data_IF_527903554412
#
_entry.id   IF_527903554412
#
_cell.length_a   1.000
_cell.length_b   1.000
_cell.length_c   1.000
_cell.angle_alpha   90.00
_cell.angle_beta   90.00
_cell.angle_gamma   90.00
#
_symmetry.space_group_name_H-M   'P 1'
#
loop_
_entity.id
_entity.type
_entity.pdbx_description
1 polymer ?
#
# COMPACT_ATOMS: atom_id res chain seq x y z
N UNK A 1 -20.97 -8.12 -18.60
CA UNK A 1 -19.49 -7.52 -17.81
C UNK A 1 -18.87 -8.42 -16.82
N UNK A 2 -17.72 -8.45 -16.86
CA UNK A 2 -17.23 -9.34 -15.75
C UNK A 2 -17.40 -8.80 -14.46
N UNK A 3 -17.75 -8.87 -13.26
CA UNK A 3 -17.56 -8.01 -11.97
C UNK A 3 -16.42 -8.95 -11.23
N UNK A 4 -15.63 -7.70 -10.39
CA UNK A 4 -14.88 -8.77 -9.33
C UNK A 4 -15.25 -8.22 -7.67
N UNK A 5 -14.63 -8.86 -6.92
CA UNK A 5 -15.49 -8.84 -5.65
C UNK A 5 -14.04 -8.05 -5.12
N UNK A 6 -14.66 -6.73 -4.30
CA UNK A 6 -13.57 -6.50 -3.20
C UNK A 6 -14.25 -7.25 -2.15
N UNK A 7 -13.23 -7.81 -1.61
CA UNK A 7 -13.35 -8.31 0.24
C UNK A 7 -11.91 -7.16 0.88
N UNK A 8 -12.79 -7.04 2.12
CA UNK A 8 -12.15 -6.13 3.24
C UNK A 8 -10.69 -7.08 3.80
N UNK A 9 -9.72 -6.88 3.77
CA UNK A 9 -8.27 -7.72 4.33
C UNK A 9 -8.56 -7.78 5.76
N UNK A 10 -9.42 -7.27 6.56
CA UNK A 10 -9.33 -7.39 8.20
C UNK A 10 -10.16 -8.28 8.80
N UNK A 11 -11.51 -8.13 7.69
CA UNK A 11 -12.60 -9.02 8.30
C UNK A 11 -13.31 -10.00 7.30
N UNK A 12 -13.13 -10.29 5.96
CA UNK A 12 -13.29 -10.75 4.88
C UNK A 12 -14.61 -10.48 4.25
N UNK A 13 -14.95 -9.01 4.76
CA UNK A 13 -16.50 -9.52 4.36
C UNK A 13 -16.79 -8.32 2.98
N UNK A 14 -17.32 -8.66 2.07
CA UNK A 14 -17.27 -8.11 0.78
C UNK A 14 -18.09 -6.36 1.02
N UNK A 15 -16.63 -5.74 0.22
CA UNK A 15 -17.11 -4.50 0.48
C UNK A 15 -17.48 -3.85 -1.14
N UNK A 16 -17.29 -4.48 -2.02
CA UNK A 16 -17.82 -3.56 -3.62
C UNK A 16 -17.96 -4.44 -4.51
N UNK A 17 -18.86 -4.50 -5.80
CA UNK A 17 -18.78 -5.17 -6.79
C UNK A 17 -18.34 -4.18 -7.90
N UNK A 18 -17.30 -4.45 -8.77
CA UNK A 18 -16.67 -3.34 -9.77
C UNK A 18 -16.33 -3.99 -10.83
N UNK A 19 -16.36 -3.30 -11.97
CA UNK A 19 -16.37 -3.66 -13.36
C UNK A 19 -14.89 -3.07 -13.71
N UNK A 20 -14.47 -2.32 -13.61
CA UNK A 20 -13.16 -1.98 -13.58
C UNK A 20 -12.56 -0.70 -12.78
N UNK A 21 -11.46 -0.75 -12.13
CA UNK A 21 -10.84 0.28 -11.28
C UNK A 21 -9.39 0.26 -11.37
N UNK A 22 -8.59 1.35 -10.97
CA UNK A 22 -7.75 1.28 -11.44
C UNK A 22 -6.47 1.19 -9.52
N UNK A 23 -7.24 2.64 -8.71
CA UNK A 23 -6.95 2.21 -7.26
C UNK A 23 -8.24 2.54 -6.74
N UNK A 24 -8.45 1.84 -5.70
CA UNK A 24 -9.74 2.43 -4.56
C UNK A 24 -9.17 1.86 -3.02
N UNK A 25 -9.85 3.55 -2.34
CA UNK A 25 -9.30 3.27 -1.22
C UNK A 25 -10.75 3.34 -0.47
N UNK A 26 -11.00 2.54 0.38
CA UNK A 26 -12.19 2.23 1.13
C UNK A 26 -12.23 1.61 2.29
N UNK A 27 -13.11 2.64 3.14
CA UNK A 27 -13.12 2.26 4.73
C UNK A 27 -14.44 0.88 5.03
N UNK A 28 -13.86 0.02 5.41
CA UNK A 28 -14.65 -1.01 5.72
C UNK A 28 -15.69 -0.40 6.73
N UNK A 29 -17.04 -0.47 6.71
CA UNK A 29 -18.23 0.14 7.28
C UNK A 29 -18.68 -0.71 9.07
N UNK A 30 -18.20 -2.28 8.69
CA UNK A 30 -17.63 -2.98 10.07
C UNK A 30 -16.83 -3.18 10.40
N UNK A 31 -15.12 -2.96 10.06
CA UNK A 31 -14.44 -3.36 10.82
C UNK A 31 -13.62 -1.99 10.94
N UNK A 32 -14.12 -1.06 10.47
CA UNK A 32 -13.31 0.44 10.25
C UNK A 32 -11.88 0.65 9.72
N UNK A 33 -11.47 -0.62 9.18
CA UNK A 33 -10.43 -0.52 8.38
C UNK A 33 -10.36 -0.35 7.45
N UNK A 34 -9.14 0.46 7.01
CA UNK A 34 -9.22 1.25 5.40
C UNK A 34 -8.37 0.52 4.46
N UNK A 35 -9.18 0.12 3.42
CA UNK A 35 -8.35 -0.45 2.43
C UNK A 35 -8.48 -0.24 1.04
N UNK A 36 -6.69 -0.48 0.59
CA UNK A 36 -6.35 0.38 -0.38
C UNK A 36 -5.72 -0.89 -1.01
N UNK A 37 -6.66 -1.19 -2.47
CA UNK A 37 -6.22 -2.07 -3.31
C UNK A 37 -5.93 -1.28 -5.28
N UNK A 38 -5.06 -1.87 -5.56
CA UNK A 38 -5.12 -1.53 -6.63
C UNK A 38 -5.69 -2.89 -7.97
N UNK A 39 -5.86 -2.54 -8.99
CA UNK A 39 -6.52 -3.32 -10.29
C UNK A 39 -5.34 -4.42 -10.36
N UNK A 40 -5.55 -5.69 -10.42
CA UNK A 40 -4.35 -6.68 -10.81
C UNK A 40 -4.20 -6.32 -12.60
N UNK A 41 -5.07 -6.22 -13.32
CA UNK A 41 -4.44 -5.26 -14.39
C UNK A 41 -3.73 -3.90 -14.52
N UNK A 42 -3.72 -3.18 -13.56
CA UNK A 42 -2.99 -1.85 -13.26
C UNK A 42 -1.55 -1.99 -13.28
N UNK A 43 -0.57 -1.95 -14.62
CA UNK A 43 0.84 -1.84 -14.17
C UNK A 43 1.24 -1.52 -12.88
N UNK A 44 2.14 -1.75 -11.90
CA UNK A 44 2.52 -1.35 -10.87
C UNK A 44 3.28 -0.06 -11.37
N UNK A 45 2.96 1.06 -10.73
CA UNK A 45 4.02 2.31 -10.87
C UNK A 45 5.72 1.64 -10.36
N UNK A 46 6.15 1.88 -11.51
CA UNK A 46 7.67 1.82 -11.06
C UNK A 46 7.85 2.14 -9.64
N UNK A 47 8.51 1.61 -9.05
CA UNK A 47 8.78 1.61 -7.71
C UNK A 47 10.48 2.12 -7.99
N UNK A 48 10.42 3.54 -8.07
CA UNK A 48 11.92 3.96 -7.79
C UNK A 48 12.15 3.93 -6.57
N UNK A 49 13.05 2.55 -6.40
CA UNK A 49 13.83 2.75 -4.94
C UNK A 49 14.44 3.65 -4.80
N UNK A 50 14.00 4.22 -3.74
CA UNK A 50 14.25 5.60 -3.40
C UNK A 50 15.83 5.20 -2.93
N UNK A 51 17.27 5.19 -3.65
CA UNK A 51 17.83 4.70 -3.05
C UNK A 51 18.38 4.85 -1.82
N UNK A 52 18.74 3.75 -0.88
CA UNK A 52 19.38 4.19 0.37
C UNK A 52 20.90 5.09 -0.20
N UNK A 53 20.14 6.25 0.87
CA UNK A 53 21.67 7.42 0.55
C UNK A 53 22.64 6.51 1.63
N UNK A 54 23.50 5.84 1.22
CA UNK A 54 24.91 5.80 1.76
C UNK A 54 25.34 7.08 2.01
N UNK A 55 25.35 7.52 3.17
CA UNK A 55 25.73 8.51 4.18
C UNK A 55 26.60 7.81 4.91
N UNK A 56 27.70 7.43 5.18
CA UNK A 56 27.66 7.25 6.28
C UNK A 56 27.97 8.40 7.03
N UNK A 57 28.01 8.19 8.23
CA UNK A 57 28.31 9.25 9.63
C UNK A 57 28.83 8.53 10.22
N UNK A 58 30.10 8.80 10.04
CA UNK A 58 31.24 8.59 10.51
C UNK A 58 31.59 9.83 11.88
N UNK A 59 30.88 9.63 12.41
CA UNK A 59 31.09 10.45 13.89
C UNK A 59 32.15 10.88 14.28
N UNK A 60 32.65 11.88 14.41
CA UNK A 60 33.78 12.15 15.18
C UNK A 60 34.04 12.05 16.42
N UNK A 61 34.19 10.77 17.34
CA UNK A 61 34.75 10.38 18.48
C UNK A 61 35.56 11.72 19.33
N UNK A 62 34.68 12.42 20.02
CA UNK A 62 36.23 12.90 20.70
C UNK A 62 36.49 12.27 21.92
N UNK A 63 37.82 12.55 21.91
CA UNK A 63 38.59 11.62 22.56
C UNK A 63 38.06 11.90 24.03
N UNK A 64 38.35 10.55 24.88
CA UNK A 64 38.03 10.75 26.60
C UNK A 64 39.22 11.72 27.12
N UNK A 65 39.11 12.18 28.06
CA UNK A 65 39.80 13.27 28.63
C UNK A 65 40.61 12.46 29.62
#
# INVERSE_FOLDING_TARGET
MVLMEIRCKQCNRKLANVSDYQFIEIKCPRCRHLNQQRATSSKPPKETHRGYPNHSLDGRQAPPS
#
